data_IF_688732601864
#
_entry.id   IF_688732601864
#
_cell.length_a   1.000
_cell.length_b   1.000
_cell.length_c   1.000
_cell.angle_alpha   90.00
_cell.angle_beta   90.00
_cell.angle_gamma   90.00
#
_symmetry.space_group_name_H-M   'P 1'
#
loop_
_entity.id
_entity.type
_entity.pdbx_description
1 polymer ?
#
# COMPACT_ATOMS: atom_id res chain seq x y z
N UNK A 1 6.31 0.53 -3.19
CA UNK A 1 6.14 -0.52 -2.05
C UNK A 1 7.41 -0.53 -1.21
N UNK A 2 6.94 -0.56 0.35
CA UNK A 2 7.69 -0.31 1.23
C UNK A 2 7.30 -1.74 1.98
N UNK A 3 8.35 -2.10 3.31
CA UNK A 3 8.44 -2.97 3.96
C UNK A 3 6.88 -2.86 5.45
N UNK A 4 7.08 -1.99 4.94
CA UNK A 4 5.63 -1.32 6.56
C UNK A 4 4.53 -1.82 5.27
N UNK A 5 4.22 -1.83 4.12
CA UNK A 5 2.87 -2.03 3.44
C UNK A 5 3.02 -4.13 3.56
N UNK A 6 4.19 -4.58 3.26
CA UNK A 6 4.28 -5.74 3.40
C UNK A 6 4.04 -6.30 4.74
N UNK A 7 4.27 -5.79 5.44
CA UNK A 7 3.76 -5.71 7.05
C UNK A 7 2.63 -5.95 7.70
N UNK A 8 1.53 -4.91 7.02
CA UNK A 8 0.25 -5.09 7.33
C UNK A 8 -0.67 -6.06 6.10
N UNK A 9 0.24 -6.37 5.10
CA UNK A 9 -0.63 -7.42 4.25
C UNK A 9 -0.39 -8.76 5.35
N UNK A 10 0.61 -8.69 5.23
CA UNK A 10 0.87 -10.41 6.57
C UNK A 10 0.27 -10.45 7.41
N UNK A 11 0.07 -9.40 8.30
CA UNK A 11 -0.87 -8.86 9.40
C UNK A 11 -2.13 -9.38 8.94
N UNK A 12 -2.90 -9.20 8.29
CA UNK A 12 -4.38 -8.61 7.66
C UNK A 12 -4.91 -10.45 7.37
N UNK A 13 -3.63 -11.09 7.25
CA UNK A 13 -3.85 -12.15 6.77
C UNK A 13 -3.80 -13.26 7.70
N UNK A 14 -3.94 -12.77 9.45
CA UNK A 14 -4.65 -13.45 10.51
C UNK A 14 -6.32 -13.01 10.79
N UNK A 15 -6.73 -12.00 10.08
CA UNK A 15 -7.65 -11.40 10.47
C UNK A 15 -8.76 -11.65 9.12
N UNK A 16 -8.05 -12.13 7.61
CA UNK A 16 -9.30 -12.34 6.65
C UNK A 16 -8.71 -13.64 5.83
N UNK A 17 -9.29 -14.23 5.41
CA UNK A 17 -9.13 -15.35 4.31
C UNK A 17 -8.23 -15.14 3.20
N UNK A 18 -8.78 -13.93 2.62
CA UNK A 18 -7.85 -13.30 1.36
C UNK A 18 -7.67 -11.78 1.73
N UNK A 19 -6.86 -11.02 0.93
CA UNK A 19 -6.25 -9.89 1.00
C UNK A 19 -6.23 -9.58 -0.78
N UNK A 20 -6.74 -8.07 -0.71
CA UNK A 20 -6.79 -7.71 -2.61
C UNK A 20 -5.77 -6.65 -1.95
N UNK A 21 -4.30 -6.26 -1.60
CA UNK A 21 -3.88 -5.08 -2.10
C UNK A 21 -4.24 -4.37 -3.17
N UNK A 22 -4.71 -3.25 -3.32
CA UNK A 22 -5.37 -2.52 -4.03
C UNK A 22 -4.64 -1.14 -4.20
N UNK A 23 -4.31 -0.75 -5.40
CA UNK A 23 -3.53 -0.02 -5.54
C UNK A 23 -4.01 1.32 -7.16
N UNK A 24 -4.09 2.47 -6.16
CA UNK A 24 -5.12 3.77 -6.61
C UNK A 24 -4.42 3.88 -7.96
N UNK A 25 -4.89 4.29 -8.62
CA UNK A 25 -4.53 5.10 -10.04
C UNK A 25 -5.46 6.44 -9.56
N UNK A 26 -4.30 7.81 -9.38
CA UNK A 26 -4.97 9.03 -9.16
C UNK A 26 -4.37 9.80 -10.32
N UNK A 27 -4.91 10.19 -11.26
CA UNK A 27 -4.67 11.17 -12.51
C UNK A 27 -4.23 12.43 -12.05
N UNK A 28 -4.41 12.68 -11.08
CA UNK A 28 -3.98 14.03 -10.35
C UNK A 28 -3.05 14.26 -9.79
N UNK A 29 -2.08 12.77 -9.75
CA UNK A 29 -0.79 12.88 -9.49
C UNK A 29 0.45 12.10 -10.28
N UNK A 30 1.80 12.87 -10.42
CA UNK A 30 2.47 12.16 -11.61
C UNK A 30 3.13 11.16 -10.31
N UNK A 31 2.86 9.88 -10.20
CA UNK A 31 3.72 9.43 -9.27
C UNK A 31 5.13 8.48 -10.11
N UNK A 32 6.41 8.06 -9.59
CA UNK A 32 7.36 8.10 -9.85
C UNK A 32 7.29 6.27 -10.92
N UNK A 33 6.46 5.61 -10.71
CA UNK A 33 6.42 4.42 -11.52
C UNK A 33 4.83 4.52 -12.14
N UNK A 34 4.70 3.28 -12.88
CA UNK A 34 3.40 3.48 -13.39
C UNK A 34 2.37 2.47 -12.57
N UNK A 35 1.50 2.26 -12.52
CA UNK A 35 0.52 1.70 -12.09
C UNK A 35 0.76 0.00 -12.46
N UNK A 36 1.44 -0.47 -13.78
CA UNK A 36 1.85 -2.00 -14.36
C UNK A 36 3.18 -2.12 -13.13
N UNK A 37 3.98 -1.06 -13.24
CA UNK A 37 4.99 -1.54 -12.58
C UNK A 37 5.19 -1.34 -10.99
N UNK A 38 3.76 -0.47 -10.32
CA UNK A 38 3.23 -0.55 -8.71
C UNK A 38 2.92 -1.93 -8.73
N UNK A 39 2.09 -2.78 -9.50
CA UNK A 39 1.43 -4.05 -9.44
C UNK A 39 2.33 -4.98 -9.34
N UNK A 40 3.41 -5.00 -10.23
CA UNK A 40 4.70 -6.13 -10.56
C UNK A 40 5.31 -5.73 -9.17
N UNK A 41 5.80 -4.89 -8.62
CA UNK A 41 6.47 -4.92 -7.49
C UNK A 41 5.81 -5.14 -6.33
N UNK A 42 4.77 -5.19 -6.01
CA UNK A 42 3.93 -5.43 -4.85
C UNK A 42 3.30 -7.01 -5.60
N UNK A 43 3.41 -7.61 -6.55
CA UNK A 43 3.06 -8.85 -6.24
C UNK A 43 4.23 -9.81 -6.20
N UNK A 44 5.68 -9.37 -6.57
CA UNK A 44 7.28 -10.06 -6.33
C UNK A 44 6.92 -10.19 -5.11
N UNK A 45 6.62 -8.68 -4.46
CA UNK A 45 7.03 -8.38 -2.87
C UNK A 45 5.69 -9.76 -1.70
N UNK A 46 4.84 -9.65 -2.35
CA UNK A 46 4.06 -10.43 -1.86
C UNK A 46 3.98 -12.46 -2.30
N UNK A 47 4.49 -12.56 -3.52
CA UNK A 47 4.49 -13.69 -3.79
C UNK A 47 4.82 -15.38 -2.82
N UNK A 48 5.62 -14.65 -1.95
CA UNK A 48 5.87 -15.64 -0.75
C UNK A 48 4.49 -16.21 0.29
N UNK A 49 3.60 -14.80 0.05
CA UNK A 49 2.14 -15.15 0.44
C UNK A 49 1.26 -15.99 0.23
N UNK A 50 1.67 -16.96 -0.62
CA UNK A 50 0.85 -17.48 -1.56
C UNK A 50 -0.74 -16.99 -2.49
N UNK A 51 -1.48 -17.48 -2.82
CA UNK A 51 -2.56 -17.34 -3.46
C UNK A 51 -4.04 -16.48 -2.80
N UNK A 52 -3.81 -16.43 -1.71
CA UNK A 52 -4.66 -15.48 -0.72
C UNK A 52 -4.55 -14.17 -0.68
N UNK A 53 -2.95 -13.98 -1.41
CA UNK A 53 -3.00 -12.40 -1.77
C UNK A 53 -2.84 -11.93 -3.19
N UNK A 54 -3.78 -11.16 -3.72
CA UNK A 54 -3.71 -11.31 -4.77
C UNK A 54 -4.39 -9.73 -5.44
N UNK A 55 -3.19 -8.80 -5.75
CA UNK A 55 -2.82 -7.56 -5.82
C UNK A 55 -3.28 -6.84 -6.91
N UNK A 56 -4.15 -5.66 -7.40
CA UNK A 56 -5.07 -5.51 -8.30
C UNK A 56 -4.73 -3.90 -8.01
N UNK A 57 -5.05 -2.98 -9.62
CA UNK A 57 -4.79 -1.80 -9.36
C UNK A 57 -6.37 -1.49 -10.05
N UNK A 58 -6.48 -0.31 -9.84
CA UNK A 58 -8.09 0.21 -9.71
C UNK A 58 -8.01 2.04 -9.85
N UNK A 59 -9.17 2.18 -10.60
CA UNK A 59 -9.38 3.61 -10.31
C UNK A 59 -11.09 3.79 -9.99
N UNK A 60 -10.90 5.23 -9.62
CA UNK A 60 -12.32 5.86 -8.99
C UNK A 60 -12.46 5.69 -7.55
N UNK A 61 -13.64 5.19 -6.89
CA UNK A 61 -13.91 5.18 -5.48
C UNK A 61 -13.21 3.63 -5.14
N UNK A 62 -12.48 3.82 -4.00
CA UNK A 62 -12.38 2.62 -3.07
C UNK A 62 -13.38 1.51 -2.80
N UNK A 63 -14.72 2.20 -2.48
CA UNK A 63 -15.23 1.04 -2.10
C UNK A 63 -16.44 0.76 -3.21
N UNK A 64 -15.91 1.43 -4.31
CA UNK A 64 -16.14 0.31 -5.54
C UNK A 64 -15.33 -0.85 -5.79
N UNK A 65 -14.21 -0.63 -6.00
CA UNK A 65 -13.31 -1.61 -6.10
C UNK A 65 -13.34 -2.44 -4.94
N UNK A 66 -13.39 -2.44 -4.06
CA UNK A 66 -13.98 -3.01 -2.80
C UNK A 66 -15.66 -4.34 -3.10
N UNK A 67 -16.46 -3.62 -3.25
CA UNK A 67 -17.72 -4.73 -4.23
C UNK A 67 -17.22 -5.20 -5.34
N UNK A 68 -16.87 -4.58 -6.37
CA UNK A 68 -16.55 -5.62 -7.35
C UNK A 68 -15.52 -6.94 -7.00
N UNK A 69 -14.75 -6.79 -6.03
CA UNK A 69 -14.24 -7.45 -5.13
C UNK A 69 -14.58 -8.42 -4.24
N UNK A 70 -15.71 -8.42 -4.08
CA UNK A 70 -16.32 -9.08 -3.03
C UNK A 70 -15.89 -9.25 -1.73
N UNK A 71 -14.98 -7.69 -1.51
CA UNK A 71 -14.55 -7.36 -0.16
C UNK A 71 -15.54 -6.33 0.89
N UNK A 72 -15.59 -7.10 1.69
CA UNK A 72 -16.13 -6.69 3.11
C UNK A 72 -15.85 -5.39 4.01
N UNK A 73 -14.40 -5.63 4.41
CA UNK A 73 -13.81 -4.81 4.75
C UNK A 73 -12.69 -4.03 4.07
N UNK A 74 -12.00 -2.69 4.07
CA UNK A 74 -11.18 -2.11 3.95
C UNK A 74 -10.04 -2.01 4.98
N UNK A 75 -8.79 -2.54 4.93
CA UNK A 75 -7.64 -2.45 5.85
C UNK A 75 -6.72 -1.16 5.63
N UNK A 76 -6.61 -0.54 6.55
CA UNK A 76 -5.86 0.86 6.28
C UNK A 76 -4.41 0.72 7.22
N UNK A 77 -3.69 0.78 6.66
CA UNK A 77 -2.58 1.65 8.06
C UNK A 77 -2.24 2.55 8.39
N UNK A 78 -2.22 2.75 9.67
CA UNK A 78 -1.93 3.75 10.65
C UNK A 78 -0.47 3.73 11.47
N UNK A 79 0.22 4.84 11.10
CA UNK A 79 1.88 5.50 11.32
C UNK A 79 1.89 6.26 12.48
N UNK A 80 1.57 7.12 12.62
CA UNK A 80 1.40 8.04 13.04
C UNK A 80 -0.08 9.39 13.39
N UNK A 81 -0.10 9.84 14.53
CA UNK A 81 -1.55 10.93 14.82
C UNK A 81 -1.71 11.58 13.32
N UNK A 82 -0.57 11.68 12.70
CA UNK A 82 -0.56 12.76 11.92
C UNK A 82 -1.61 12.14 10.39
N UNK A 83 -1.04 10.80 10.48
CA UNK A 83 -2.09 9.74 9.61
C UNK A 83 -3.73 9.71 9.83
N UNK A 84 -3.94 9.50 11.27
CA UNK A 84 -5.35 9.45 12.25
C UNK A 84 -6.47 10.11 11.42
N UNK A 85 -6.08 11.69 11.59
CA UNK A 85 -7.43 12.19 10.98
C UNK A 85 -7.75 12.03 9.47
N UNK A 86 -7.04 12.36 8.40
CA UNK A 86 -6.78 11.59 7.43
C UNK A 86 -7.79 10.32 7.36
N UNK A 87 -7.32 9.35 7.53
CA UNK A 87 -7.51 7.97 7.78
C UNK A 87 -9.11 8.11 8.47
N UNK A 88 -9.47 8.70 9.51
CA UNK A 88 -10.88 8.81 9.83
C UNK A 88 -11.81 9.32 9.26
N UNK A 89 -11.26 10.37 8.42
CA UNK A 89 -12.16 11.16 7.12
C UNK A 89 -12.70 9.87 6.21
N UNK A 90 -11.54 9.30 5.85
CA UNK A 90 -12.24 8.48 4.67
C UNK A 90 -12.75 7.59 5.00
N UNK A 91 -12.56 6.93 6.18
CA UNK A 91 -13.23 6.10 6.66
C UNK A 91 -14.82 6.09 7.01
N UNK A 92 -15.17 7.47 7.49
CA UNK A 92 -16.37 7.45 7.59
C UNK A 92 -17.15 8.07 6.23
N UNK A 93 -16.05 8.14 5.09
CA UNK A 93 -16.66 9.16 3.66
C UNK A 93 -17.61 7.40 3.45
N UNK A 94 -16.15 6.48 3.34
CA UNK A 94 -16.24 5.36 3.22
C UNK A 94 -17.53 4.35 3.51
N UNK A 95 -17.80 4.46 5.01
CA UNK A 95 -18.98 3.94 5.73
C UNK A 95 -20.24 4.61 5.20
N UNK A 96 -20.56 6.15 4.63
CA UNK A 96 -21.73 6.79 4.22
C UNK A 96 -22.04 6.00 2.84
N UNK A 97 -20.95 5.90 1.73
CA UNK A 97 -21.22 5.70 0.43
C UNK A 97 -21.18 4.03 0.29
N UNK A 98 -21.04 3.37 1.80
CA UNK A 98 -20.84 1.86 1.60
C UNK A 98 -21.27 1.13 2.90
N UNK A 99 -22.31 1.54 3.67
CA UNK A 99 -22.38 1.07 4.30
C UNK A 99 -22.22 -0.69 5.32
N UNK A 100 -22.12 -1.60 3.87
CA UNK A 100 -22.02 -3.14 4.31
C UNK A 100 -20.17 -3.04 4.34
N UNK A 101 -19.59 -1.44 4.02
CA UNK A 101 -18.21 -2.42 3.81
C UNK A 101 -17.30 -1.35 5.46
N UNK A 102 -16.97 -2.60 6.06
CA UNK A 102 -16.58 -1.69 7.28
C UNK A 102 -14.66 -0.98 7.10
N UNK A 103 -14.17 -0.48 7.48
CA UNK A 103 -12.92 -0.43 7.83
C UNK A 103 -12.17 -0.41 9.19
N UNK A 104 -11.18 -1.00 8.79
CA UNK A 104 -10.38 -1.33 10.08
C UNK A 104 -8.52 -1.08 9.98
N UNK A 105 -8.49 -0.19 11.22
CA UNK A 105 -6.90 0.50 11.49
C UNK A 105 -6.03 -0.53 11.46
N UNK A 106 -4.77 -0.71 11.20
CA UNK A 106 -3.64 -1.95 11.72
C UNK A 106 -2.65 -0.89 12.03
N UNK A 107 -1.83 -1.03 12.66
CA UNK A 107 -0.75 -0.14 13.29
C UNK A 107 0.52 -1.42 12.88
N UNK A 108 1.26 -1.00 12.10
CA UNK A 108 2.64 -1.54 11.72
C UNK A 108 3.74 -1.64 12.71
N UNK A 109 4.20 -2.99 12.26
CA UNK A 109 5.87 -3.24 13.37
C UNK A 109 6.29 -1.71 13.22
N UNK A 110 6.87 -1.46 14.72
CA UNK A 110 7.18 -0.21 15.74
C UNK A 110 8.15 0.10 14.76
N UNK A 111 9.41 -0.99 14.40
CA UNK A 111 10.22 -0.60 13.36
C UNK A 111 9.91 0.44 11.65
N UNK A 112 8.87 -0.14 11.11
CA UNK A 112 8.08 0.65 10.15
C UNK A 112 7.30 1.89 10.40
N UNK A 113 7.48 2.02 11.68
CA UNK A 113 6.08 3.48 11.90
C UNK A 113 6.81 4.74 11.70
N UNK A 114 7.72 5.39 11.38
CA UNK A 114 8.37 6.10 10.70
C UNK A 114 8.10 6.11 9.18
N UNK A 115 7.76 4.76 8.17
CA UNK A 115 8.63 4.47 6.93
C UNK A 115 7.22 4.83 6.76
N UNK A 116 7.71 5.67 5.08
CA UNK A 116 6.78 6.51 4.01
C UNK A 116 7.58 6.33 2.91
N UNK A 117 6.68 6.26 1.75
CA UNK A 117 7.30 6.06 0.52
C UNK A 117 8.15 7.09 0.05
N UNK A 118 7.48 8.55 0.31
CA UNK A 118 8.43 10.13 0.59
C UNK A 118 9.59 9.81 0.79
N UNK A 119 9.58 9.20 2.02
CA UNK A 119 10.49 9.39 2.56
C UNK A 119 11.83 8.19 2.20
N UNK A 120 11.39 7.39 1.97
CA UNK A 120 12.00 6.02 1.22
C UNK A 120 12.81 7.34 -0.29
N UNK A 121 12.01 7.84 -0.80
CA UNK A 121 12.50 9.04 -2.43
C UNK A 121 13.43 9.61 -1.84
N UNK A 122 12.94 10.23 -0.48
CA UNK A 122 14.00 11.32 -0.45
C UNK A 122 15.23 10.67 0.36
N UNK A 123 15.47 9.88 0.88
CA UNK A 123 16.68 8.89 1.27
C UNK A 123 17.25 8.48 -0.16
N UNK A 124 16.31 7.82 -0.84
CA UNK A 124 17.16 7.55 -1.90
C UNK A 124 17.95 8.64 -3.11
N UNK A 125 17.56 9.71 -2.93
CA UNK A 125 17.95 10.96 -3.98
C UNK A 125 19.46 11.40 -3.34
N UNK A 126 19.03 11.24 -2.13
CA UNK A 126 20.20 11.68 -1.25
C UNK A 126 21.41 10.80 -1.15
N UNK A 127 21.39 9.71 -1.81
CA UNK A 127 22.34 8.80 -1.95
C UNK A 127 22.34 7.77 -0.38
N UNK A 128 21.06 7.62 0.10
CA UNK A 128 21.38 6.96 1.26
C UNK A 128 20.94 5.34 0.68
N UNK A 129 21.42 4.59 1.88
CA UNK A 129 20.88 2.84 1.87
C UNK A 129 19.48 2.84 2.15
N UNK A 130 18.96 2.31 1.11
CA UNK A 130 17.26 1.34 1.19
C UNK A 130 17.23 0.18 1.96
N UNK A 131 18.47 -0.59 2.56
CA UNK A 131 18.16 -1.84 2.95
C UNK A 131 17.38 -2.29 4.49
N UNK A 132 16.35 -3.07 4.50
CA UNK A 132 15.36 -2.95 5.61
C UNK A 132 14.52 -2.50 5.28
N UNK A 133 14.02 -0.77 4.49
CA UNK A 133 12.96 -0.10 4.34
C UNK A 133 12.40 -0.52 3.51
N UNK A 134 12.75 -1.34 1.92
CA UNK A 134 12.17 -1.96 0.96
C UNK A 134 12.68 -2.85 0.76
N UNK A 135 11.87 -3.96 -0.28
CA UNK A 135 12.17 -5.15 -0.55
C UNK A 135 13.37 -4.92 -1.57
N UNK A 136 14.42 -5.83 -2.44
CA UNK A 136 15.32 -5.67 -3.15
C UNK A 136 15.14 -4.94 -4.31
N UNK A 137 14.39 -6.20 -5.00
CA UNK A 137 13.47 -6.17 -6.42
C UNK A 137 13.32 -4.49 -6.03
N UNK A 138 12.74 -3.68 -5.37
CA UNK A 138 12.04 -2.59 -5.40
C UNK A 138 13.02 -1.37 -5.51
N UNK A 139 13.90 -1.56 -4.76
CA UNK A 139 15.32 -1.15 -4.70
C UNK A 139 16.04 -0.82 -6.06
N UNK A 140 16.08 -2.01 -6.44
CA UNK A 140 16.64 -2.06 -8.02
C UNK A 140 15.83 -1.24 -9.21
N UNK A 141 14.50 -1.62 -8.95
CA UNK A 141 13.60 -0.79 -9.83
C UNK A 141 13.46 0.84 -9.76
N UNK A 142 14.11 1.24 -8.59
CA UNK A 142 14.00 2.72 -8.40
C UNK A 142 15.37 3.21 -8.98
N UNK A 143 16.66 2.71 -8.26
CA UNK A 143 17.89 3.00 -8.85
C UNK A 143 17.77 2.90 -11.24
N UNK A 144 17.32 1.78 -11.31
CA UNK A 144 16.88 1.82 -12.72
C UNK A 144 16.31 3.40 -12.91
N UNK A 145 15.06 3.38 -12.24
CA UNK A 145 14.84 4.90 -12.51
C UNK A 145 15.04 6.23 -12.64
N UNK A 146 16.33 5.87 -11.62
CA UNK A 146 17.15 7.42 -11.47
C UNK A 146 18.25 7.33 -12.54
N UNK A 147 18.15 6.80 -13.11
CA UNK A 147 20.00 6.44 -14.28
C UNK A 147 18.94 7.84 -15.76
N UNK A 148 17.69 6.90 -15.61
CA UNK A 148 17.20 7.59 -17.26
C UNK A 148 16.22 9.05 -16.12
N UNK A 149 16.45 10.06 -16.01
CA UNK A 149 15.72 11.08 -15.78
C UNK A 149 15.08 11.63 -17.23
#
# INVERSE_FOLDING_TARGET
VTNGHIDIIQRSLQLCDRIIPAILINTDKTPLFTPEERLEMISAAVQHLGPRVQPIYFSGLLVNAARQNGATVIIRGIRAVSDYEYELQMALMNRTLAPEIETIFLVPAGRYSYLSSRLVKEVFACGGELKGLIPDHVAAMLRKKHIHP
#
